data_IF_665983153210
#
_entry.id   IF_665983153210
#
_cell.length_a   1.000
_cell.length_b   1.000
_cell.length_c   1.000
_cell.angle_alpha   90.00
_cell.angle_beta   90.00
_cell.angle_gamma   90.00
#
_symmetry.space_group_name_H-M   'P 1'
#
loop_
_entity.id
_entity.type
_entity.pdbx_description
1 polymer ?
#
# COMPACT_ATOMS: atom_id res chain seq x y z
N UNK A 1 44.73 -18.38 37.71
CA UNK A 1 45.01 -19.39 36.44
C UNK A 1 43.98 -20.12 36.16
N UNK A 2 43.17 -19.87 34.65
CA UNK A 2 42.04 -20.82 34.42
C UNK A 2 40.75 -20.33 34.95
N UNK A 3 40.12 -19.33 33.96
CA UNK A 3 39.41 -19.01 32.37
C UNK A 3 37.99 -19.52 32.37
N UNK A 4 37.68 -18.61 32.42
CA UNK A 4 36.14 -18.38 31.76
C UNK A 4 36.05 -19.19 30.60
N UNK A 5 34.97 -19.84 30.72
CA UNK A 5 34.61 -20.33 29.03
C UNK A 5 32.74 -20.01 29.28
N UNK A 6 32.72 -18.63 28.56
CA UNK A 6 31.40 -18.06 27.54
C UNK A 6 30.82 -19.15 26.88
N UNK A 7 30.11 -19.94 27.18
CA UNK A 7 29.07 -20.72 26.01
C UNK A 7 28.04 -19.68 24.95
N UNK A 8 28.90 -19.49 23.95
CA UNK A 8 28.02 -18.77 22.59
C UNK A 8 27.25 -19.35 21.61
N UNK A 9 26.25 -19.63 22.58
CA UNK A 9 24.83 -19.84 21.84
C UNK A 9 24.57 -19.63 19.96
N UNK A 10 25.12 -20.13 19.35
CA UNK A 10 25.30 -20.30 17.65
C UNK A 10 24.07 -20.11 17.43
N UNK A 11 23.39 -18.45 17.59
CA UNK A 11 22.09 -18.83 16.75
C UNK A 11 22.26 -18.90 15.15
N UNK A 12 22.08 -20.26 14.77
CA UNK A 12 22.36 -20.20 13.45
C UNK A 12 20.90 -19.70 12.62
N UNK A 13 21.71 -18.60 11.76
CA UNK A 13 20.85 -18.09 11.11
C UNK A 13 20.41 -19.07 9.87
N UNK A 14 19.25 -19.46 9.50
CA UNK A 14 18.99 -20.63 8.40
C UNK A 14 18.95 -19.33 7.33
N UNK A 15 19.47 -18.95 6.27
CA UNK A 15 19.32 -18.02 5.36
C UNK A 15 18.14 -19.56 4.05
N UNK A 16 17.11 -18.91 4.46
CA UNK A 16 16.31 -19.97 3.48
C UNK A 16 16.52 -18.77 2.48
N UNK A 17 17.62 -19.08 1.19
CA UNK A 17 17.69 -18.46 -0.01
C UNK A 17 16.48 -19.44 -1.28
N UNK A 18 15.60 -18.60 -0.85
CA UNK A 18 14.11 -18.92 -1.57
C UNK A 18 13.96 -18.50 -3.22
N UNK A 19 14.48 -19.77 -4.21
CA UNK A 19 14.82 -19.07 -5.57
C UNK A 19 13.13 -18.59 -6.55
N UNK A 20 13.43 -17.38 -6.25
CA UNK A 20 12.21 -16.62 -6.80
C UNK A 20 11.24 -17.27 -7.93
N UNK A 21 9.73 -16.93 -7.17
CA UNK A 21 8.76 -16.18 -7.47
C UNK A 21 8.94 -14.67 -7.33
N UNK A 22 8.58 -13.68 -7.25
CA UNK A 22 8.66 -12.24 -6.30
C UNK A 22 7.59 -12.18 -6.10
N UNK A 23 6.90 -13.71 -5.17
CA UNK A 23 6.15 -13.17 -4.34
C UNK A 23 5.85 -12.17 -3.66
N UNK A 24 5.29 -11.17 -3.59
CA UNK A 24 5.07 -9.83 -2.25
C UNK A 24 4.60 -10.70 -1.21
N UNK A 25 5.13 -9.98 -0.10
CA UNK A 25 4.91 -9.94 1.32
C UNK A 25 3.01 -10.11 1.17
N UNK A 26 2.83 -11.48 2.29
CA UNK A 26 1.25 -11.46 2.17
C UNK A 26 1.23 -9.87 3.91
N UNK A 27 0.25 -8.88 3.20
CA UNK A 27 0.04 -8.00 4.15
C UNK A 27 -0.63 -8.42 5.30
N UNK A 28 -1.10 -10.23 5.96
CA UNK A 28 -1.81 -10.46 7.14
C UNK A 28 -3.43 -10.07 6.72
N UNK A 29 -4.18 -10.69 7.66
CA UNK A 29 -4.87 -10.42 7.94
C UNK A 29 -5.88 -10.32 6.90
N UNK A 30 -5.92 -11.33 6.17
CA UNK A 30 -6.69 -11.51 4.63
C UNK A 30 -6.09 -10.39 3.42
N UNK A 31 -5.29 -9.47 3.53
CA UNK A 31 -4.66 -8.42 2.51
C UNK A 31 -3.58 -8.90 1.69
N UNK A 32 -3.57 -9.02 0.15
CA UNK A 32 -2.40 -9.58 -0.19
C UNK A 32 -2.14 -8.06 -1.68
N UNK A 33 -1.33 -8.63 -2.10
CA UNK A 33 -0.91 -7.70 -3.53
C UNK A 33 -1.04 -8.55 -4.51
N UNK A 34 -1.77 -7.85 -5.44
CA UNK A 34 -2.30 -8.56 -6.76
C UNK A 34 -1.40 -7.72 -8.04
N UNK A 35 -1.15 -8.72 -8.96
CA UNK A 35 -0.89 -7.66 -10.11
C UNK A 35 -1.86 -7.51 -11.12
N UNK A 36 -1.61 -6.00 -11.27
CA UNK A 36 -2.76 -5.81 -12.30
C UNK A 36 -2.03 -5.91 -13.86
N UNK A 37 -2.99 -4.99 -14.73
CA UNK A 37 -2.22 -4.70 -16.07
C UNK A 37 -0.69 -4.67 -15.89
N UNK A 38 0.20 -5.08 -17.30
CA UNK A 38 1.45 -4.45 -17.15
C UNK A 38 1.87 -4.64 -16.32
N UNK A 39 2.03 -5.73 -15.36
CA UNK A 39 3.21 -5.23 -13.65
C UNK A 39 2.51 -4.34 -12.89
N UNK A 40 1.12 -3.45 -12.96
CA UNK A 40 1.34 -2.62 -12.03
C UNK A 40 0.60 -3.50 -10.37
N UNK A 41 0.81 -2.68 -9.53
CA UNK A 41 0.75 -3.50 -8.08
C UNK A 41 -0.57 -2.55 -7.56
N UNK A 42 -1.66 -3.85 -6.85
CA UNK A 42 -2.82 -3.06 -6.22
C UNK A 42 -3.04 -3.99 -4.83
N UNK A 43 -3.47 -3.45 -4.03
CA UNK A 43 -3.99 -4.29 -3.03
C UNK A 43 -5.42 -4.67 -2.64
N UNK A 44 -5.37 -5.91 -2.44
CA UNK A 44 -6.76 -6.73 -2.14
C UNK A 44 -7.20 -7.29 -1.17
N UNK A 45 -8.12 -7.56 -0.24
CA UNK A 45 -8.85 -8.79 0.63
C UNK A 45 -9.16 -9.82 0.06
N UNK A 46 -9.41 -10.63 1.19
CA UNK A 46 -9.83 -12.14 1.16
C UNK A 46 -10.59 -12.60 0.12
N UNK A 47 -11.30 -11.46 -0.41
CA UNK A 47 -12.60 -11.95 -1.39
C UNK A 47 -12.28 -11.07 -2.88
N UNK A 48 -10.68 -10.52 -3.27
CA UNK A 48 -9.92 -10.24 -3.94
C UNK A 48 -11.06 -8.79 -4.33
N UNK A 49 -11.46 -8.24 -3.71
CA UNK A 49 -11.74 -6.66 -3.89
C UNK A 49 -10.62 -5.82 -3.28
N UNK A 50 -10.61 -5.10 -4.01
CA UNK A 50 -9.87 -4.26 -4.65
C UNK A 50 -9.86 -3.07 -3.18
N UNK A 51 -8.92 -3.06 -2.72
CA UNK A 51 -8.87 -2.01 -1.56
C UNK A 51 -8.25 -0.54 -1.80
N UNK A 52 -6.74 -0.72 -2.68
CA UNK A 52 -5.83 0.09 -3.13
C UNK A 52 -6.11 -0.11 -4.64
N UNK A 53 -6.08 0.52 -5.76
CA UNK A 53 -5.72 0.12 -6.90
C UNK A 53 -4.03 0.02 -7.23
N UNK A 54 -4.19 0.19 -8.86
CA UNK A 54 -2.88 -0.56 -9.35
C UNK A 54 -1.91 0.87 -9.29
N UNK A 55 -0.66 0.97 -9.46
CA UNK A 55 0.59 1.74 -9.53
C UNK A 55 0.64 2.26 -8.29
N UNK A 56 0.64 1.67 -7.58
CA UNK A 56 1.45 1.78 -5.96
C UNK A 56 3.32 1.70 -6.09
N UNK A 57 3.51 2.94 -5.45
CA UNK A 57 5.14 2.95 -5.36
C UNK A 57 5.26 2.50 -4.23
N UNK A 58 5.21 2.92 -3.16
CA UNK A 58 5.64 2.89 -1.68
C UNK A 58 4.89 2.08 -1.00
N UNK A 59 4.97 1.04 0.21
CA UNK A 59 4.06 0.44 0.79
C UNK A 59 5.00 -0.21 2.22
N UNK A 60 4.23 0.59 3.27
CA UNK A 60 4.83 -0.33 4.98
C UNK A 60 3.15 -0.88 5.42
N UNK A 61 3.87 -1.74 6.48
CA UNK A 61 3.07 -2.66 7.19
C UNK A 61 3.02 -3.18 8.39
N UNK A 62 2.28 -3.22 9.10
CA UNK A 62 2.63 -4.10 10.58
C UNK A 62 0.90 -5.32 10.43
N UNK A 63 1.15 -5.23 11.95
CA UNK A 63 -0.01 -6.65 12.31
C UNK A 63 -1.25 -5.76 12.61
N UNK A 64 -1.61 -4.43 12.01
CA UNK A 64 -2.65 -3.43 12.48
C UNK A 64 -2.86 -2.23 11.26
N UNK A 65 -1.75 -1.66 10.27
CA UNK A 65 -1.97 -0.97 9.46
C UNK A 65 -1.56 -1.29 8.39
N UNK A 66 -1.72 -1.25 7.29
CA UNK A 66 -1.11 -1.11 5.83
C UNK A 66 -1.39 0.45 5.41
N UNK A 67 0.12 0.97 5.14
CA UNK A 67 -0.04 2.66 4.46
C UNK A 67 0.47 2.32 3.12
N UNK A 68 0.43 3.30 2.40
CA UNK A 68 0.79 2.85 0.83
C UNK A 68 1.37 4.37 0.23
N UNK A 69 1.65 4.68 -0.76
CA UNK A 69 1.60 6.12 -1.48
C UNK A 69 1.61 5.48 -3.19
N UNK A 70 1.10 6.00 -3.93
CA UNK A 70 0.10 5.60 -5.22
C UNK A 70 0.49 6.55 -6.05
N UNK A 71 0.50 6.85 -7.19
CA UNK A 71 0.41 7.42 -8.36
C UNK A 71 -0.98 6.45 -9.38
N UNK A 72 -1.98 7.36 -9.13
CA UNK A 72 -2.78 6.77 -9.96
C UNK A 72 -3.07 7.69 -11.31
N UNK A 73 -3.49 6.29 -12.31
CA UNK A 73 -3.69 6.36 -13.73
C UNK A 73 -4.46 7.27 -14.26
N UNK A 74 -5.37 7.78 -13.79
CA UNK A 74 -6.21 8.42 -13.72
C UNK A 74 -5.79 9.94 -12.33
N UNK A 75 -4.67 11.33 -12.93
CA UNK A 75 -4.17 12.24 -12.30
C UNK A 75 -5.13 13.25 -12.33
N UNK A 76 -5.63 13.20 -11.23
CA UNK A 76 -6.35 14.42 -10.70
C UNK A 76 -6.42 16.00 -11.07
N UNK A 77 -5.40 16.41 -11.22
CA UNK A 77 -4.67 17.63 -11.74
C UNK A 77 -4.94 18.04 -13.42
N UNK A 78 -5.20 16.81 -14.17
CA UNK A 78 -5.04 16.61 -15.39
C UNK A 78 -6.59 16.82 -15.88
N UNK A 79 -6.75 17.87 -16.31
CA UNK A 79 -8.12 17.79 -16.92
C UNK A 79 -8.31 17.21 -18.18
N UNK A 80 -9.98 16.58 -18.23
CA UNK A 80 -10.53 15.54 -19.29
C UNK A 80 -9.59 14.27 -19.44
N UNK A 81 -8.27 13.60 -18.13
CA UNK A 81 -7.55 12.95 -18.73
C UNK A 81 -8.43 11.19 -18.54
N UNK A 82 -9.79 11.38 -18.46
CA UNK A 82 -10.81 10.36 -19.06
C UNK A 82 -11.04 10.16 -20.13
N UNK A 83 -10.76 11.24 -21.07
CA UNK A 83 -11.23 11.23 -22.35
C UNK A 83 -10.07 11.58 -23.67
N UNK A 84 -8.74 11.13 -22.76
CA UNK A 84 -7.46 11.34 -23.71
C UNK A 84 -7.66 10.13 -24.07
N UNK A 85 -6.92 9.93 -25.30
CA UNK A 85 -6.08 8.59 -25.62
C UNK A 85 -5.37 8.03 -24.91
N UNK A 86 -4.94 6.86 -24.91
CA UNK A 86 -3.71 5.86 -23.91
C UNK A 86 -2.71 6.42 -24.03
N UNK A 87 -1.88 7.21 -25.63
CA UNK A 87 -0.62 7.53 -25.52
C UNK A 87 -0.43 9.09 -24.76
N UNK A 88 -1.76 9.86 -25.13
CA UNK A 88 -1.56 11.01 -23.90
C UNK A 88 -1.42 11.08 -22.56
N UNK A 89 -2.63 9.81 -22.33
CA UNK A 89 -2.69 9.65 -21.04
C UNK A 89 -1.54 8.94 -19.91
N UNK A 90 -0.65 8.23 -21.23
CA UNK A 90 0.64 7.63 -20.58
C UNK A 90 1.09 8.77 -20.64
N UNK A 91 1.20 9.70 -20.89
CA UNK A 91 2.72 10.86 -21.35
C UNK A 91 2.27 11.64 -19.78
N UNK A 92 0.72 11.67 -19.52
CA UNK A 92 0.25 12.26 -18.18
C UNK A 92 0.67 11.85 -17.35
N UNK A 93 0.47 10.65 -17.07
CA UNK A 93 0.80 9.39 -16.07
C UNK A 93 2.56 9.29 -15.60
N UNK A 94 3.24 9.42 -17.14
CA UNK A 94 4.74 9.53 -16.64
C UNK A 94 5.23 11.08 -16.44
N UNK A 95 5.15 11.71 -16.42
CA UNK A 95 5.33 12.99 -16.46
C UNK A 95 4.38 13.48 -15.10
N UNK A 96 3.46 12.97 -14.25
CA UNK A 96 2.69 13.22 -13.29
C UNK A 96 3.98 13.23 -11.71
N UNK A 97 3.28 14.29 -11.06
CA UNK A 97 4.18 14.17 -9.73
C UNK A 97 3.47 14.06 -8.46
N UNK A 98 2.35 14.05 -9.28
CA UNK A 98 1.36 13.77 -7.97
C UNK A 98 1.13 12.39 -7.24
N UNK A 99 1.10 12.54 -6.09
CA UNK A 99 0.93 11.51 -5.06
C UNK A 99 -0.60 11.32 -4.15
N UNK A 100 -0.96 10.15 -4.41
CA UNK A 100 -1.70 10.05 -3.44
C UNK A 100 -1.20 9.03 -2.23
N UNK A 101 -1.95 9.10 -0.94
CA UNK A 101 -1.58 7.98 0.14
C UNK A 101 -2.96 7.71 1.08
N UNK A 102 -2.88 6.17 1.29
CA UNK A 102 -3.81 5.74 1.90
C UNK A 102 -3.38 4.95 2.99
N UNK A 103 -4.74 4.86 3.79
CA UNK A 103 -4.24 3.83 5.15
C UNK A 103 -5.18 2.84 5.17
N UNK A 104 -5.17 1.83 5.35
CA UNK A 104 -5.49 0.31 6.40
C UNK A 104 -5.86 -0.16 7.31
N UNK A 105 -6.72 0.11 7.92
CA UNK A 105 -7.07 -0.57 9.81
C UNK A 105 -7.36 -1.57 9.32
N UNK A 106 -6.43 -2.86 9.43
CA UNK A 106 -6.56 -4.58 9.47
C UNK A 106 -7.91 -4.89 10.66
N UNK A 107 -7.68 -4.13 11.70
CA UNK A 107 -8.63 -3.97 13.34
C UNK A 107 -10.05 -3.63 12.74
N UNK A 108 -10.50 -2.78 11.73
CA UNK A 108 -11.56 -2.10 11.67
C UNK A 108 -12.37 -2.89 10.82
N UNK A 109 -13.74 -3.16 11.45
CA UNK A 109 -14.48 -3.84 10.12
C UNK A 109 -14.55 -3.25 8.55
N UNK A 110 -14.42 -4.03 7.48
CA UNK A 110 -14.47 -3.10 6.01
C UNK A 110 -15.84 -3.28 5.52
N UNK A 111 -16.54 -2.38 6.16
CA UNK A 111 -17.86 -1.68 5.92
C UNK A 111 -17.82 -1.34 3.89
N UNK A 112 -18.98 -2.24 3.23
CA UNK A 112 -18.78 -1.59 2.35
C UNK A 112 -19.74 -0.33 2.08
N UNK A 113 -19.48 0.77 1.59
CA UNK A 113 -20.45 1.50 1.32
C UNK A 113 -20.46 2.43 -0.24
N UNK A 114 -21.27 2.69 -1.34
CA UNK A 114 -21.40 3.56 -2.38
C UNK A 114 -20.92 5.17 -2.17
N UNK A 115 -20.43 5.70 -2.60
CA UNK A 115 -20.14 7.19 -2.80
C UNK A 115 -20.97 7.47 -3.70
N UNK A 116 -22.44 7.99 -3.32
CA UNK A 116 -23.04 8.34 -4.85
C UNK A 116 -22.65 9.74 -5.62
N UNK A 117 -21.78 10.10 -5.73
CA UNK A 117 -21.21 11.39 -6.32
C UNK A 117 -20.16 10.68 -7.22
N UNK A 118 -19.32 10.05 -6.57
CA UNK A 118 -18.04 9.35 -7.30
C UNK A 118 -18.39 8.16 -7.79
N UNK A 119 -19.77 7.47 -6.80
CA UNK A 119 -19.93 6.37 -7.74
C UNK A 119 -19.49 4.80 -7.82
N UNK A 120 -17.95 5.39 -6.70
CA UNK A 120 -16.73 4.43 -6.25
C UNK A 120 -17.14 3.56 -4.89
N UNK A 121 -17.08 2.59 -5.02
CA UNK A 121 -16.62 1.81 -3.71
C UNK A 121 -15.78 2.14 -2.57
N UNK A 122 -16.59 2.88 -1.25
CA UNK A 122 -15.86 2.75 0.13
C UNK A 122 -15.59 1.69 1.10
N UNK A 123 -14.96 1.58 1.51
CA UNK A 123 -14.77 0.57 2.34
C UNK A 123 -14.11 1.34 4.00
N UNK A 124 -14.99 1.16 4.99
CA UNK A 124 -15.09 2.08 6.39
C UNK A 124 -13.56 2.26 6.75
N UNK A 125 -12.85 0.91 6.47
CA UNK A 125 -11.57 0.60 7.58
C UNK A 125 -10.15 1.17 6.40
N UNK A 126 -10.64 1.79 5.15
CA UNK A 126 -9.76 2.18 4.01
C UNK A 126 -9.77 3.51 4.16
N UNK A 127 -9.06 4.35 4.61
CA UNK A 127 -8.81 6.30 4.86
C UNK A 127 -7.75 6.60 3.81
N UNK A 128 -8.60 7.16 2.78
CA UNK A 128 -8.22 7.78 0.93
C UNK A 128 -8.79 7.82 0.85
N UNK A 129 -8.66 8.42 -1.22
CA UNK A 129 -7.11 9.14 -1.10
C UNK A 129 -6.61 10.20 -0.63
N UNK A 130 -5.58 10.50 0.31
CA UNK A 130 -5.03 11.52 0.87
C UNK A 130 -4.15 12.18 -0.40
N UNK A 131 -4.06 13.86 0.26
CA UNK A 131 -2.49 14.36 0.07
C UNK A 131 -2.13 14.31 1.23
N UNK A 132 -0.39 14.96 1.30
CA UNK A 132 0.51 14.18 2.25
C UNK A 132 -0.29 14.89 3.28
N UNK A 133 -0.42 16.21 3.53
CA UNK A 133 -0.60 16.64 5.22
C UNK A 133 -2.24 16.13 5.39
N UNK A 134 -3.28 15.57 4.53
CA UNK A 134 -4.65 15.11 4.93
C UNK A 134 -4.22 13.67 5.73
N UNK A 135 -2.97 13.29 4.97
CA UNK A 135 -2.61 11.69 5.18
C UNK A 135 -1.88 11.40 6.89
N UNK A 136 -0.74 12.71 6.98
CA UNK A 136 -0.48 12.93 8.07
C UNK A 136 -1.20 13.22 9.55
N UNK A 137 -1.83 14.25 9.03
CA UNK A 137 -3.11 14.42 9.92
C UNK A 137 -3.85 13.02 10.55
N UNK A 138 -4.55 12.05 9.06
CA UNK A 138 -4.99 11.15 9.81
C UNK A 138 -4.33 9.86 10.33
N UNK A 139 -3.07 9.41 10.23
CA UNK A 139 -1.66 8.77 11.09
C UNK A 139 -2.00 9.24 12.04
N UNK A 140 -1.55 10.02 12.92
CA UNK A 140 -1.67 10.82 13.92
C UNK A 140 -3.31 10.38 14.88
N UNK A 141 -4.20 10.61 13.96
CA UNK A 141 -5.74 10.24 14.29
C UNK A 141 -5.80 8.94 14.55
N UNK A 142 -5.49 8.11 13.48
CA UNK A 142 -5.16 6.50 13.93
C UNK A 142 -4.40 6.25 15.00
N UNK A 143 -3.65 6.52 15.67
CA UNK A 143 -1.96 6.34 16.29
C UNK A 143 -1.38 5.04 15.58
N UNK A 144 -1.20 5.57 13.73
CA UNK A 144 -0.74 4.72 12.99
C UNK A 144 0.73 5.09 13.58
N UNK A 145 1.62 3.83 13.75
CA UNK A 145 2.91 3.95 14.15
C UNK A 145 4.31 4.44 13.32
N UNK A 146 5.18 5.08 14.19
CA UNK A 146 5.86 6.61 13.70
C UNK A 146 7.20 5.69 12.79
N UNK A 147 7.21 4.27 13.20
CA UNK A 147 8.23 3.52 12.11
C UNK A 147 7.89 2.82 11.15
N UNK A 148 6.60 3.15 10.49
CA UNK A 148 5.66 2.64 9.64
C UNK A 148 5.67 3.84 9.03
N UNK A 149 7.08 3.96 7.90
CA UNK A 149 7.70 5.16 7.34
C UNK A 149 7.79 4.38 5.50
N UNK A 150 6.62 5.27 4.65
CA UNK A 150 7.07 4.99 3.27
C UNK A 150 8.40 5.25 2.81
N UNK A 151 8.91 4.76 1.82
CA UNK A 151 10.37 5.49 1.49
C UNK A 151 10.43 6.17 0.53
N UNK A 152 10.87 7.23 0.76
CA UNK A 152 10.69 8.70 -0.34
C UNK A 152 11.74 8.59 -1.63
#
# INVERSE_FOLDING_TARGET
MKKFIFISTIVLLGMITSCSEHKYPDLGDGYKFETGDGNSLEIVNFENTVMVGTEILEYAFDSTFIVVSQRPWDVPDVPGIKEMTYDKRNEAFENSKFLQYWIINKKEESKYSLDSLSMLAKYSNVYGPFQKEEYLQKREELGVPRELILKE
#
